data_IF_855187179576
#
_entry.id   IF_855187179576
#
_cell.length_a   1.000
_cell.length_b   1.000
_cell.length_c   1.000
_cell.angle_alpha   90.00
_cell.angle_beta   90.00
_cell.angle_gamma   90.00
#
_symmetry.space_group_name_H-M   'P 1'
#
loop_
_entity.id
_entity.type
_entity.pdbx_description
1 polymer ?
#
# COMPACT_ATOMS: atom_id res chain seq x y z
N UNK A 1 16.92 -15.31 -10.77
CA UNK A 1 15.91 -14.38 -11.04
C UNK A 1 15.53 -13.96 -10.39
N UNK A 2 16.44 -12.89 -9.64
CA UNK A 2 15.44 -12.10 -8.40
C UNK A 2 14.13 -11.18 -8.78
N UNK A 3 13.02 -11.78 -8.75
CA UNK A 3 11.70 -10.69 -8.93
C UNK A 3 11.85 -9.74 -7.77
N UNK A 4 12.06 -8.85 -8.08
CA UNK A 4 11.83 -7.37 -6.82
C UNK A 4 10.26 -7.91 -6.14
N UNK A 5 10.05 -7.69 -4.59
CA UNK A 5 8.55 -7.90 -4.21
C UNK A 5 7.73 -6.59 -5.04
N UNK A 6 6.72 -7.54 -5.83
CA UNK A 6 5.77 -6.83 -6.54
C UNK A 6 4.69 -5.82 -5.47
N UNK A 7 4.65 -4.75 -5.36
CA UNK A 7 3.67 -3.84 -4.28
C UNK A 7 2.49 -3.42 -5.04
N UNK A 8 1.49 -3.21 -4.46
CA UNK A 8 0.31 -3.03 -4.50
C UNK A 8 0.42 -1.80 -4.15
N UNK A 9 -0.94 -0.52 -4.48
CA UNK A 9 -1.11 0.76 -4.52
C UNK A 9 -2.24 0.59 -3.14
N UNK A 10 -2.33 0.73 -1.95
CA UNK A 10 -3.86 0.75 -1.92
C UNK A 10 -4.45 2.38 -0.88
N UNK A 11 -5.40 2.56 -1.26
CA UNK A 11 -5.67 3.99 -0.41
C UNK A 11 -6.41 3.98 0.59
N UNK A 12 -6.09 4.77 1.80
CA UNK A 12 -6.73 4.70 3.06
C UNK A 12 -7.71 5.63 3.42
N UNK A 13 -8.48 4.65 3.65
CA UNK A 13 -10.31 5.48 3.77
C UNK A 13 -10.04 6.70 4.91
N UNK A 14 -9.06 6.99 5.79
CA UNK A 14 -9.03 8.02 6.39
C UNK A 14 -8.41 8.70 6.09
N UNK A 15 -7.22 8.62 5.82
CA UNK A 15 -6.10 9.94 5.52
C UNK A 15 -6.14 10.11 3.95
N UNK A 16 -6.66 9.46 3.02
CA UNK A 16 -6.80 9.18 1.59
C UNK A 16 -5.41 9.60 0.75
N UNK A 17 -4.13 8.72 1.71
CA UNK A 17 -3.03 8.82 1.32
C UNK A 17 -2.81 7.17 0.37
N UNK A 18 -2.34 6.97 -0.32
CA UNK A 18 -1.70 5.28 -0.70
C UNK A 18 -0.77 4.90 -0.51
N UNK A 19 -0.70 3.71 0.04
CA UNK A 19 0.24 3.29 0.90
C UNK A 19 1.17 1.62 0.08
N UNK A 20 2.05 1.65 0.25
CA UNK A 20 2.41 0.28 -0.68
C UNK A 20 2.04 -0.96 0.33
N UNK A 21 1.55 -2.15 -0.26
CA UNK A 21 1.63 -3.37 0.46
C UNK A 21 1.88 -4.26 -0.43
N UNK A 22 2.55 -5.21 -0.04
CA UNK A 22 3.19 -6.38 -0.83
C UNK A 22 2.15 -7.53 -1.40
N UNK A 23 2.25 -8.64 -2.24
CA UNK A 23 1.70 -8.87 -3.02
C UNK A 23 0.93 -10.12 -1.60
N UNK A 24 1.88 -10.41 -0.82
CA UNK A 24 1.82 -11.28 0.33
C UNK A 24 0.89 -10.98 1.25
N UNK A 25 0.97 -9.48 1.72
CA UNK A 25 0.09 -8.70 2.20
C UNK A 25 -1.54 -8.56 2.02
N UNK A 26 -1.17 -8.11 0.43
CA UNK A 26 -2.64 -8.00 -0.46
C UNK A 26 -3.44 -9.31 -0.29
N UNK A 27 -2.45 -10.54 -0.37
CA UNK A 27 -3.44 -11.64 -0.30
C UNK A 27 -4.31 -11.66 0.99
N UNK A 28 -3.57 -11.44 2.58
CA UNK A 28 -3.92 -11.42 3.20
C UNK A 28 -4.73 -10.84 3.73
N UNK A 29 -4.88 -9.79 3.16
CA UNK A 29 -5.85 -8.28 3.84
C UNK A 29 -7.32 -8.51 3.01
N UNK A 30 -7.41 -9.52 1.72
CA UNK A 30 -8.49 -9.05 0.87
C UNK A 30 -9.87 -9.94 1.77
N UNK A 31 -9.53 -10.77 2.68
CA UNK A 31 -10.77 -11.49 3.50
C UNK A 31 -11.62 -10.22 4.20
N UNK A 32 -10.67 -9.64 5.07
CA UNK A 32 -10.83 -8.55 6.26
C UNK A 32 -11.16 -6.91 5.87
N UNK A 33 -10.72 -6.46 4.36
CA UNK A 33 -10.58 -5.30 3.96
C UNK A 33 -9.78 -4.52 4.71
N UNK A 34 -8.56 -4.93 5.66
CA UNK A 34 -7.37 -4.78 6.18
C UNK A 34 -6.11 -4.73 5.89
N UNK A 35 -4.99 -4.36 5.50
CA UNK A 35 -4.14 -4.33 4.53
C UNK A 35 -2.86 -4.11 5.24
N UNK A 36 -2.03 -4.71 5.55
CA UNK A 36 -0.63 -4.25 6.21
C UNK A 36 0.14 -3.48 5.30
N UNK A 37 0.63 -2.39 5.00
CA UNK A 37 1.56 -1.74 4.25
C UNK A 37 2.80 -1.75 4.88
N UNK A 38 3.60 -1.52 3.43
CA UNK A 38 5.36 -1.50 3.97
C UNK A 38 6.06 -0.88 5.17
N UNK A 39 4.92 0.34 5.15
CA UNK A 39 5.38 1.36 6.05
C UNK A 39 4.70 0.50 7.63
N UNK A 40 4.55 -0.15 7.57
CA UNK A 40 3.79 -0.63 9.27
C UNK A 40 2.89 -0.79 9.47
N UNK A 41 2.00 0.51 9.07
CA UNK A 41 0.39 0.57 9.10
C UNK A 41 -0.14 -0.23 8.50
N UNK A 42 -1.30 -0.50 9.43
CA UNK A 42 -3.13 -1.26 8.37
C UNK A 42 -3.63 0.21 7.83
N UNK A 43 -3.64 -0.20 7.17
CA UNK A 43 -4.37 0.49 5.90
C UNK A 43 -6.15 -0.30 5.85
N UNK A 44 -6.99 0.93 6.02
CA UNK A 44 -8.37 0.29 5.37
C UNK A 44 -8.51 1.01 3.95
N UNK A 45 -8.90 0.13 3.44
CA UNK A 45 -9.43 0.03 1.39
C UNK A 45 -10.42 1.13 1.65
N UNK A 46 -9.75 2.36 1.01
CA UNK A 46 -11.12 3.07 0.61
C UNK A 46 -11.73 2.91 -0.88
N UNK A 47 -12.97 3.43 -0.53
CA UNK A 47 -13.52 3.27 -1.70
C UNK A 47 -13.09 3.39 -2.96
N UNK A 48 -13.40 2.63 -4.26
CA UNK A 48 -12.93 2.55 -5.77
C UNK A 48 -13.43 4.20 -6.41
N UNK A 49 -14.11 4.90 -5.86
CA UNK A 49 -14.94 6.69 -6.07
C UNK A 49 -14.23 7.43 -5.72
N UNK A 50 -13.03 6.90 -5.05
CA UNK A 50 -12.46 7.90 -3.54
C UNK A 50 -10.99 8.76 -4.14
N UNK A 51 -10.55 9.25 -4.38
CA UNK A 51 -9.37 9.91 -5.33
C UNK A 51 -8.38 9.97 -3.88
N UNK A 52 -6.82 9.53 -4.53
CA UNK A 52 -6.11 9.45 -3.86
C UNK A 52 -5.56 11.08 -3.61
N UNK A 53 -5.33 10.99 -2.40
CA UNK A 53 -4.37 13.00 -2.46
C UNK A 53 -2.99 12.75 -2.62
N UNK A 54 -2.48 11.70 -2.94
CA UNK A 54 -1.26 11.53 -2.56
C UNK A 54 -0.49 10.22 -2.15
N UNK A 55 0.63 9.82 -2.13
CA UNK A 55 1.88 8.65 -1.76
C UNK A 55 1.69 9.04 -0.21
N UNK A 56 2.03 8.24 0.64
CA UNK A 56 2.37 8.14 2.21
C UNK A 56 3.85 8.22 2.01
N UNK A 57 4.36 9.37 2.63
CA UNK A 57 5.79 9.93 2.76
C UNK A 57 7.08 8.47 3.24
N UNK A 58 6.49 7.65 3.60
CA UNK A 58 7.08 6.50 4.31
C UNK A 58 7.31 5.20 3.14
N UNK A 59 5.95 4.80 2.56
CA UNK A 59 5.83 4.12 1.39
C UNK A 59 6.54 4.79 0.19
N UNK A 60 6.59 5.92 -0.16
CA UNK A 60 7.29 7.12 -0.83
C UNK A 60 8.88 6.98 -0.72
N UNK A 61 9.25 6.90 0.61
CA UNK A 61 11.00 6.47 0.88
C UNK A 61 11.27 5.01 0.23
N UNK A 62 10.41 4.02 0.81
CA UNK A 62 10.68 2.43 0.81
C UNK A 62 10.67 2.33 -0.91
N UNK A 63 9.76 2.86 -1.70
CA UNK A 63 9.95 2.84 -2.93
C UNK A 63 11.13 2.68 -3.96
N UNK A 64 11.36 4.56 -3.26
CA UNK A 64 12.74 4.91 -4.12
C UNK A 64 13.91 3.90 -3.59
N UNK A 65 13.84 3.70 -2.23
CA UNK A 65 15.17 2.79 -1.90
C UNK A 65 14.99 1.84 -2.10
N UNK A 66 14.09 1.11 -3.02
CA UNK A 66 14.42 -0.16 -3.98
C UNK A 66 14.34 -0.14 -5.36
N UNK A 67 14.80 1.30 -5.57
CA UNK A 67 15.54 1.59 -7.20
C UNK A 67 14.51 1.67 -8.12
N UNK A 68 14.52 1.77 -9.67
CA UNK A 68 13.36 1.31 -10.50
C UNK A 68 13.88 -0.40 -11.23
#
# INVERSE_FOLDING_TARGET
MSLSPAFTAVTDARTRRAHLVSDAASAAGRSSGRYEAACGVTVLAASLHEPETGRCDACAREAARQGP
#
